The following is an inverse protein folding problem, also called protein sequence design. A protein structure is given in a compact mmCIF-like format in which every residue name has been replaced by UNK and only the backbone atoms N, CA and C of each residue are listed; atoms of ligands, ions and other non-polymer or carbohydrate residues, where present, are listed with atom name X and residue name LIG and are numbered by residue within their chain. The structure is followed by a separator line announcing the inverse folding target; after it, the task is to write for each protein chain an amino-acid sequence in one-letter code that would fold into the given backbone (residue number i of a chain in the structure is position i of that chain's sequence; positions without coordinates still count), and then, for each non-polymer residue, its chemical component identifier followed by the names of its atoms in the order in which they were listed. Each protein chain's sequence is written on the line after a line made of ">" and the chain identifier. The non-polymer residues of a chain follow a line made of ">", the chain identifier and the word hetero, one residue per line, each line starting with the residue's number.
data_IF_356678896684
#
_entry.id   IF_356678896684
#
_cell.length_a   1.000
_cell.length_b   1.000
_cell.length_c   1.000
_cell.angle_alpha   90.00
_cell.angle_beta   90.00
_cell.angle_gamma   90.00
#
_symmetry.space_group_name_H-M   'P 1'
#
loop_
_entity.id
_entity.type
_entity.pdbx_description
1 polymer ?
#
# COMPACT_ATOMS: atom_id res chain seq x y z
N UNK A 1 4.09 -20.29 13.41
CA UNK A 1 4.51 -18.96 12.53
C UNK A 1 4.36 -17.38 13.00
N UNK A 2 4.90 -16.50 12.83
CA UNK A 2 4.62 -15.00 13.80
C UNK A 2 3.67 -14.64 12.55
N UNK A 3 3.03 -13.70 12.49
CA UNK A 3 1.87 -13.09 11.74
C UNK A 3 2.38 -12.14 11.69
N UNK A 4 3.02 -11.19 10.36
CA UNK A 4 3.23 -9.72 10.98
C UNK A 4 2.25 -8.88 10.32
N UNK A 5 2.27 -7.88 11.05
CA UNK A 5 0.77 -6.12 10.39
C UNK A 5 1.63 -5.67 10.03
N UNK A 6 0.89 -5.07 9.09
CA UNK A 6 1.53 -3.69 8.09
C UNK A 6 0.47 -2.99 7.50
N UNK A 7 0.40 -1.45 8.19
CA UNK A 7 0.03 -0.90 7.38
C UNK A 7 0.37 0.13 5.87
N UNK A 8 -0.80 -0.45 5.35
CA UNK A 8 -0.61 0.12 3.75
C UNK A 8 -1.23 1.26 3.38
N UNK A 9 -0.53 2.12 2.40
CA UNK A 9 -1.14 3.46 1.69
C UNK A 9 -1.83 2.57 0.53
N UNK A 10 -2.29 2.79 -0.02
CA UNK A 10 -2.72 2.19 -1.53
C UNK A 10 -3.68 3.15 -2.21
N UNK A 11 -3.72 2.65 -3.30
CA UNK A 11 -5.09 3.21 -4.35
C UNK A 11 -5.76 2.66 -5.07
N UNK A 12 -7.09 2.33 -5.58
CA UNK A 12 -7.85 1.28 -5.75
C UNK A 12 -7.74 1.49 -7.21
N UNK A 13 -7.43 1.34 -8.24
CA UNK A 13 -7.57 1.59 -9.57
C UNK A 13 -8.78 0.51 -10.14
N UNK A 14 -9.89 1.29 -10.88
CA UNK A 14 -10.09 0.00 -12.33
C UNK A 14 -9.65 -0.66 -13.18
N UNK A 15 -9.62 -1.99 -13.41
CA UNK A 15 -9.29 -2.84 -14.84
C UNK A 15 -7.51 -2.87 -13.86
N UNK A 16 -6.65 -2.54 -12.73
CA UNK A 16 -5.33 -2.47 -12.11
C UNK A 16 -5.73 -3.24 -10.81
N UNK A 17 -6.79 -3.14 -10.20
CA UNK A 17 -6.83 -3.44 -8.89
C UNK A 17 -6.04 -2.46 -7.86
N UNK A 18 -5.90 -3.03 -6.47
CA UNK A 18 -5.25 -1.82 -5.42
C UNK A 18 -3.76 -1.76 -5.53
N UNK A 19 -3.08 -1.01 -5.92
CA UNK A 19 -1.57 -0.42 -5.95
C UNK A 19 -1.10 -0.20 -4.68
N UNK A 20 -0.27 -1.18 -4.09
CA UNK A 20 0.51 -0.07 -2.31
C UNK A 20 1.25 0.83 -2.87
N UNK A 21 1.39 1.99 -2.23
CA UNK A 21 2.70 2.94 -2.61
C UNK A 21 3.25 2.77 -1.57
N UNK A 22 2.68 2.53 -0.31
CA UNK A 22 3.39 2.55 0.61
C UNK A 22 3.05 1.71 1.88
N UNK A 23 4.24 0.89 2.67
CA UNK A 23 3.89 -0.23 3.61
C UNK A 23 4.66 0.36 4.88
N UNK A 24 4.52 0.11 6.09
CA UNK A 24 5.17 -0.25 7.15
C UNK A 24 4.52 -1.32 8.42
N UNK A 25 5.66 -1.54 8.61
CA UNK A 25 5.32 -2.71 10.31
C UNK A 25 4.46 -1.29 11.24
N UNK A 26 4.90 0.40 11.05
CA UNK A 26 4.24 1.12 12.22
C UNK A 26 3.45 1.83 11.24
N UNK A 27 2.31 1.89 12.08
CA UNK A 27 1.60 3.02 11.57
C UNK A 27 1.60 4.63 11.47
N UNK A 28 2.67 5.08 12.52
CA UNK A 28 2.67 6.59 12.40
C UNK A 28 3.50 6.65 11.12
N UNK A 29 4.63 5.29 10.07
CA UNK A 29 5.63 5.51 8.73
C UNK A 29 3.99 5.64 7.67
N UNK A 30 3.27 5.04 8.30
CA UNK A 30 2.17 5.00 7.16
C UNK A 30 1.04 6.36 7.13
N UNK A 31 0.81 6.39 8.25
CA UNK A 31 0.04 8.30 8.64
C UNK A 31 1.84 9.11 8.04
N UNK A 32 2.46 9.23 8.43
CA UNK A 32 3.36 10.16 7.71
C UNK A 32 3.23 10.85 6.30
N UNK A 33 3.34 9.54 5.58
CA UNK A 33 3.59 8.93 4.07
C UNK A 33 2.17 9.77 3.65
N UNK A 34 0.65 9.19 3.91
CA UNK A 34 -0.25 10.00 3.84
C UNK A 34 -0.09 11.24 4.10
N UNK A 35 0.02 12.18 5.30
CA UNK A 35 0.00 13.24 5.16
C UNK A 35 1.11 14.42 4.24
N UNK A 36 2.31 13.47 3.58
CA UNK A 36 2.87 14.01 2.58
C UNK A 36 2.43 14.12 1.30
N UNK A 37 1.75 13.59 0.82
CA UNK A 37 0.84 13.03 -0.32
C UNK A 37 -0.62 13.50 0.10
N UNK A 38 -0.90 13.81 0.99
CA UNK A 38 -2.29 14.81 1.13
C UNK A 38 -3.53 14.56 0.50
N UNK A 39 -3.94 15.02 -0.24
CA UNK A 39 -5.43 15.26 -1.44
C UNK A 39 -4.93 14.54 -2.39
N UNK A 40 -3.67 14.33 -2.82
CA UNK A 40 -2.87 14.10 -4.32
C UNK A 40 -3.71 12.53 -4.64
N UNK A 41 -4.50 12.90 -5.95
CA UNK A 41 -4.96 11.92 -6.94
C UNK A 41 -3.84 11.28 -7.58
N UNK A 42 -3.94 10.21 -7.05
CA UNK A 42 -2.61 9.78 -8.35
C UNK A 42 -3.62 8.36 -9.30
N UNK A 43 -3.36 8.47 -10.10
CA UNK A 43 -4.15 8.17 -11.85
C UNK A 43 -5.26 8.16 -11.24
N UNK A 44 -5.89 9.45 -11.12
CA UNK A 44 -7.27 9.98 -10.57
C UNK A 44 -7.87 9.58 -9.51
N UNK A 45 -6.98 8.55 -8.56
CA UNK A 45 -7.94 7.65 -7.41
C UNK A 45 -7.49 8.27 -6.14
N UNK A 46 -8.13 8.17 -5.15
CA UNK A 46 -7.64 8.84 -3.61
C UNK A 46 -6.96 7.64 -2.97
N UNK A 47 -6.09 8.45 -2.28
CA UNK A 47 -5.49 7.46 -1.45
C UNK A 47 -6.67 7.09 -0.11
N UNK A 48 -6.03 5.77 0.17
CA UNK A 48 -6.42 5.26 1.11
C UNK A 48 -5.75 4.21 2.34
N UNK A 49 -6.22 4.45 3.06
CA UNK A 49 -4.76 3.36 4.04
C UNK A 49 -6.20 2.09 4.42
N UNK A 50 -5.16 0.80 4.46
CA UNK A 50 -5.51 -0.52 5.02
C UNK A 50 -4.45 -1.12 6.40
N UNK A 51 -5.22 -1.87 6.92
CA UNK A 51 -4.27 -3.28 7.54
C UNK A 51 -4.76 -4.09 6.90
N UNK A 52 -3.38 -4.93 6.74
CA UNK A 52 -3.28 -6.26 5.79
C UNK A 52 -2.21 -6.96 7.16
N UNK A 53 -2.94 -8.65 7.41
CA UNK A 53 -1.82 -9.14 8.21
C UNK A 53 -1.01 -10.30 7.17
N UNK A 54 0.30 -10.70 7.22
CA UNK A 54 0.41 -11.85 6.82
C UNK A 54 1.83 -12.57 7.60
N UNK A 55 1.86 -13.89 6.65
CA UNK A 55 2.79 -14.82 7.77
C UNK A 55 4.08 -14.84 6.93
N UNK A 56 4.27 -14.12 6.21
CA UNK A 56 5.68 -13.60 5.50
C UNK A 56 6.25 -12.17 5.92
N UNK A 57 7.16 -12.09 6.05
CA UNK A 57 8.13 -10.64 6.12
C UNK A 57 7.90 -10.34 4.58
N UNK A 58 7.12 -9.01 4.43
CA UNK A 58 7.35 -8.30 3.73
C UNK A 58 8.11 -6.74 3.48
N UNK A 59 8.79 -6.55 2.07
CA UNK A 59 9.50 -5.40 2.28
C UNK A 59 8.53 -3.95 2.67
N UNK A 60 9.17 -3.11 3.34
CA UNK A 60 9.01 -1.90 3.94
C UNK A 60 9.24 -0.65 3.09
N UNK A 61 8.41 0.46 3.11
CA UNK A 61 9.02 1.37 2.30
C UNK A 61 8.07 1.80 1.89
N UNK A 62 7.99 2.82 0.63
CA UNK A 62 7.98 3.58 -0.80
C UNK A 62 7.70 1.77 -1.69
N UNK A 63 6.98 1.75 -1.98
CA UNK A 63 6.94 0.58 -3.19
C UNK A 63 6.05 1.00 -4.56
N UNK A 64 7.17 0.97 -5.15
CA UNK A 64 6.43 1.12 -6.80
C UNK A 64 5.76 -0.14 -7.64
N UNK A 65 4.66 -0.46 -7.61
CA UNK A 65 3.91 -0.89 -8.47
C UNK A 65 4.49 -2.59 -8.52
N UNK A 66 3.73 -3.38 -7.60
CA UNK A 66 3.51 -4.71 -8.34
C UNK A 66 2.63 -4.82 -9.09
N UNK A 67 3.02 -4.93 -10.40
CA UNK A 67 2.01 -5.42 -11.99
C UNK A 67 2.02 -6.65 -11.17
N UNK A 68 0.35 -6.84 -11.06
CA UNK A 68 -0.03 -8.60 -11.58
C UNK A 68 0.28 -8.56 -12.53
N UNK A 69 1.32 -9.13 -13.24
CA UNK A 69 1.46 -10.22 -14.73
C UNK A 69 -0.13 -10.99 -14.49
N UNK A 70 -0.86 -10.81 -15.63
CA UNK A 70 -2.19 -11.35 -15.76
C UNK A 70 -1.50 -12.55 -16.98
N UNK A 71 -0.69 -13.54 -15.75
CA UNK A 71 -0.90 -14.95 -16.65
C UNK A 71 -2.19 -14.84 -17.21
N UNK A 72 -1.81 -14.93 -18.89
CA UNK A 72 -2.74 -15.43 -19.70
C UNK A 72 -3.13 -16.88 -19.32
#
# INVERSE_FOLDING_TARGET
>A
MNAHRYHEVVIRQTGIGAVVLYRSTQKAGADIFRKLVGNRKFMGEQLFQQEVTCFKAKRTGILERFVFDKAA
#
